data_IF_268622784721
#
_entry.id   IF_268622784721
#
_cell.length_a   1.000
_cell.length_b   1.000
_cell.length_c   1.000
_cell.angle_alpha   90.00
_cell.angle_beta   90.00
_cell.angle_gamma   90.00
#
_symmetry.space_group_name_H-M   'P 1'
#
loop_
_entity.id
_entity.type
_entity.pdbx_description
1 polymer ?
#
# COMPACT_ATOMS: atom_id res chain seq x y z
N UNK A 1 10.28 -17.91 2.83
CA UNK A 1 9.65 -16.61 3.62
C UNK A 1 8.57 -16.10 3.27
N UNK A 2 6.96 -16.44 3.60
CA UNK A 2 6.33 -15.60 3.24
C UNK A 2 6.45 -13.96 4.24
N UNK A 3 6.15 -12.93 3.16
CA UNK A 3 7.00 -11.53 4.43
C UNK A 3 5.30 -10.92 3.89
N UNK A 4 4.81 -9.81 4.73
CA UNK A 4 3.51 -8.61 4.77
C UNK A 4 4.35 -7.64 4.17
N UNK A 5 4.09 -7.02 3.22
CA UNK A 5 3.84 -5.64 2.66
C UNK A 5 2.55 -4.98 2.77
N UNK A 6 3.11 -3.87 3.65
CA UNK A 6 1.71 -2.89 3.75
C UNK A 6 1.73 -1.97 2.44
N UNK A 7 0.46 -1.57 1.73
CA UNK A 7 0.07 -0.65 1.02
C UNK A 7 -0.48 0.81 1.08
N UNK A 8 -0.18 1.75 1.30
CA UNK A 8 -0.84 2.73 1.37
C UNK A 8 -1.31 3.15 0.67
N UNK A 9 -2.63 3.25 0.00
CA UNK A 9 -3.16 3.11 -1.08
C UNK A 9 -4.50 4.41 -1.09
N UNK A 10 -4.56 5.15 -1.88
CA UNK A 10 -6.09 6.15 -1.87
C UNK A 10 -6.30 6.55 -3.15
N UNK A 11 -7.48 6.93 -3.61
CA UNK A 11 -8.20 7.29 -4.45
C UNK A 11 -7.59 8.07 -5.54
N UNK A 12 -7.52 7.94 -6.87
CA UNK A 12 -6.47 8.09 -8.04
C UNK A 12 -5.04 8.19 -8.06
N UNK A 13 -4.62 6.78 -7.27
CA UNK A 13 -3.85 6.10 -7.68
C UNK A 13 -3.06 5.83 -8.75
N UNK A 14 -1.98 5.78 -9.09
CA UNK A 14 -1.36 5.09 -10.82
C UNK A 14 -1.51 3.94 -10.35
N UNK A 15 -2.21 3.33 -11.37
CA UNK A 15 -2.69 2.04 -11.59
C UNK A 15 -1.32 1.16 -11.75
N UNK A 16 -0.62 1.50 -12.86
CA UNK A 16 0.78 0.68 -12.67
C UNK A 16 1.53 0.16 -11.77
N UNK A 17 1.72 1.18 -10.98
CA UNK A 17 2.53 1.45 -9.60
C UNK A 17 1.96 0.65 -8.49
N UNK A 18 0.73 0.30 -8.48
CA UNK A 18 0.12 -0.57 -7.75
C UNK A 18 -0.05 -2.11 -8.04
N UNK A 19 -0.60 -2.49 -9.59
CA UNK A 19 -0.63 -3.43 -10.00
C UNK A 19 0.53 -4.41 -10.49
N UNK A 20 1.28 -4.09 -10.32
CA UNK A 20 2.45 -4.67 -10.71
C UNK A 20 3.08 -4.96 -9.58
N UNK A 21 3.98 -4.39 -9.16
CA UNK A 21 4.51 -5.00 -8.27
C UNK A 21 3.33 -5.52 -7.23
N UNK A 22 1.86 -5.33 -6.61
CA UNK A 22 1.15 -5.95 -6.13
C UNK A 22 1.34 -7.56 -6.38
N UNK A 23 1.11 -7.61 -7.71
CA UNK A 23 1.08 -9.03 -8.41
C UNK A 23 2.15 -9.82 -7.99
N UNK A 24 3.43 -9.06 -8.42
CA UNK A 24 4.44 -9.56 -8.05
C UNK A 24 4.71 -10.11 -7.05
N UNK A 25 4.26 -9.68 -6.07
CA UNK A 25 4.54 -9.74 -4.06
C UNK A 25 3.51 -10.97 -4.19
N UNK A 26 2.37 -11.08 -4.27
CA UNK A 26 1.62 -11.97 -4.77
C UNK A 26 1.97 -13.41 -5.19
N UNK A 27 2.33 -13.31 -6.11
CA UNK A 27 3.08 -14.22 -7.50
C UNK A 27 4.51 -14.80 -6.22
N UNK A 28 5.35 -14.30 -5.71
CA UNK A 28 6.48 -14.53 -4.99
C UNK A 28 6.05 -15.00 -3.59
N UNK A 29 4.56 -15.17 -3.43
CA UNK A 29 4.27 -15.76 -2.14
C UNK A 29 3.48 -14.79 -0.67
N UNK A 30 4.08 -13.42 -0.86
CA UNK A 30 3.82 -12.62 0.16
C UNK A 30 2.24 -12.12 0.13
N UNK A 31 2.36 -11.54 1.46
CA UNK A 31 0.77 -11.23 1.31
C UNK A 31 0.59 -9.42 1.41
N UNK A 32 -0.08 -8.96 0.19
CA UNK A 32 -0.40 -7.28 0.57
C UNK A 32 -1.35 -7.33 1.33
N UNK A 33 -1.27 -6.21 1.94
CA UNK A 33 -2.42 -5.46 3.02
C UNK A 33 -2.70 -3.81 2.24
N UNK A 34 -4.05 -3.92 1.68
CA UNK A 34 -4.14 -1.78 1.39
C UNK A 34 -4.52 -1.63 2.77
N UNK A 35 -3.87 -0.50 3.15
CA UNK A 35 -4.26 0.10 4.40
C UNK A 35 -4.49 1.51 3.58
N UNK A 36 -5.70 2.42 3.99
CA UNK A 36 -6.02 3.86 3.72
C UNK A 36 -6.78 3.98 5.52
N UNK A 37 -8.01 5.49 5.50
CA UNK A 37 -8.44 5.70 6.30
C UNK A 37 -9.65 5.06 7.11
N UNK A 38 -10.17 4.33 6.12
CA UNK A 38 -11.41 3.17 6.12
C UNK A 38 -11.22 1.76 5.52
N UNK A 39 -11.39 0.97 6.45
CA UNK A 39 -11.37 -0.67 6.05
C UNK A 39 -12.59 -0.82 5.35
N UNK A 40 -12.80 -1.95 4.20
CA UNK A 40 -13.47 -1.79 3.28
C UNK A 40 -14.17 -0.79 2.53
N UNK A 41 -13.36 0.35 2.48
CA UNK A 41 -13.38 1.20 1.30
C UNK A 41 -12.71 0.67 0.05
N UNK A 42 -13.66 1.16 -1.18
CA UNK A 42 -13.13 0.64 -2.54
C UNK A 42 -12.90 2.33 -2.93
N UNK A 43 -11.16 1.97 -3.43
CA UNK A 43 -10.45 3.13 -3.88
C UNK A 43 -10.29 2.48 -5.49
N UNK A 44 -9.84 3.91 -6.08
CA UNK A 44 -9.98 3.46 -7.72
C UNK A 44 -8.76 3.96 -8.21
N UNK A 45 -8.45 3.31 -9.44
CA UNK A 45 -7.03 4.19 -10.22
C UNK A 45 -7.11 5.60 -11.10
N UNK A 46 -6.68 5.79 -11.07
CA UNK A 46 -6.69 7.18 -12.02
C UNK A 46 -6.96 6.84 -13.29
N UNK A 47 -6.73 5.94 -14.11
CA UNK A 47 -7.22 5.57 -15.32
C UNK A 47 -8.31 4.41 -15.27
N UNK A 48 -8.95 3.88 -14.03
CA UNK A 48 -9.92 3.20 -13.54
C UNK A 48 -9.67 2.21 -14.22
N UNK A 49 -8.71 1.71 -14.48
CA UNK A 49 -8.66 0.30 -14.91
C UNK A 49 -8.25 -1.03 -13.72
N UNK A 50 -7.53 -0.30 -12.38
CA UNK A 50 -8.17 -0.95 -11.03
C UNK A 50 -8.92 -0.52 -10.20
N UNK A 51 -9.68 -1.44 -9.48
CA UNK A 51 -10.31 -1.03 -7.61
C UNK A 51 -9.71 -2.13 -6.91
N UNK A 52 -9.76 -1.18 -6.12
CA UNK A 52 -9.17 -1.84 -4.89
C UNK A 52 -9.78 -1.94 -3.47
N UNK A 53 -10.38 -3.38 -2.86
CA UNK A 53 -10.83 -2.73 -1.71
C UNK A 53 -9.58 -2.80 -0.56
N UNK A 54 -9.70 -2.12 0.55
CA UNK A 54 -8.72 -1.45 1.56
C UNK A 54 -8.99 -2.37 3.04
N UNK A 55 -8.69 -3.71 2.99
CA UNK A 55 -8.30 -4.63 4.08
C UNK A 55 -8.31 -4.04 5.50
N UNK A 56 -7.19 -2.83 5.74
CA UNK A 56 -7.21 -2.65 6.97
C UNK A 56 -7.35 -0.82 7.11
N UNK A 57 -7.75 -0.11 8.12
CA UNK A 57 -8.08 1.36 8.52
C UNK A 57 -5.80 1.40 9.45
N UNK A 58 -5.92 2.64 8.69
CA UNK A 58 -4.19 3.04 9.06
C UNK A 58 -4.58 2.67 10.91
N UNK A 59 -5.52 3.22 11.63
CA UNK A 59 -5.62 2.79 13.23
C UNK A 59 -5.68 1.64 13.79
N UNK A 60 -5.61 0.56 12.70
CA UNK A 60 -5.78 -0.67 13.10
C UNK A 60 -4.42 -1.26 12.72
N UNK A 61 -3.24 -0.79 12.58
CA UNK A 61 -1.88 -1.31 11.74
C UNK A 61 -1.36 -0.68 12.12
N UNK A 62 0.13 -1.12 12.77
CA UNK A 62 1.38 -0.94 13.20
C UNK A 62 2.68 -1.36 12.20
N UNK A 63 3.64 -0.29 12.09
CA UNK A 63 4.75 -0.64 11.38
C UNK A 63 5.32 -2.01 11.32
N UNK A 64 5.29 -2.45 12.54
CA UNK A 64 6.06 -3.90 13.41
C UNK A 64 5.36 -4.93 12.11
N UNK A 65 3.94 -5.00 12.14
CA UNK A 65 3.59 -5.98 11.19
C UNK A 65 4.06 -6.39 10.29
N UNK A 66 4.74 -5.37 9.59
CA UNK A 66 4.85 -5.72 7.92
C UNK A 66 6.54 -5.45 7.57
N UNK A 67 6.87 -6.19 6.63
CA UNK A 67 8.56 -5.67 6.38
C UNK A 67 8.53 -5.38 5.15
N UNK A 68 7.57 -4.44 4.56
CA UNK A 68 7.79 -3.21 3.57
C UNK A 68 6.61 -2.24 3.43
N UNK A 69 6.91 -1.43 2.75
CA UNK A 69 5.41 -0.80 2.82
C UNK A 69 6.08 -0.28 0.95
N UNK A 70 4.40 -0.37 0.11
CA UNK A 70 4.69 0.07 -1.06
C UNK A 70 3.79 1.21 -0.95
N UNK A 71 4.13 2.10 -1.69
CA UNK A 71 3.66 3.62 -1.67
C UNK A 71 3.23 4.39 -3.48
N UNK A 72 2.31 3.49 -4.06
CA UNK A 72 1.41 4.36 -5.16
C UNK A 72 1.60 5.41 -4.91
N UNK A 73 2.11 5.88 -6.48
CA UNK A 73 1.61 7.37 -6.54
C UNK A 73 0.28 7.64 -6.69
N UNK A 74 0.03 9.03 -6.36
CA UNK A 74 -1.21 9.13 -6.34
C UNK A 74 -1.26 11.15 -6.78
N UNK A 75 -2.79 11.44 -7.35
CA UNK A 75 -2.83 13.26 -7.96
C UNK A 75 -2.25 13.66 -6.44
N UNK A 76 -2.60 13.37 -5.06
CA UNK A 76 -2.83 14.03 -3.88
C UNK A 76 -1.25 13.47 -3.72
N UNK A 77 -0.40 14.20 -3.61
CA UNK A 77 0.90 14.37 -2.60
C UNK A 77 0.72 13.79 -1.28
N UNK A 78 0.96 12.15 -1.17
CA UNK A 78 0.76 11.68 0.24
C UNK A 78 1.99 11.96 0.52
N UNK A 79 2.07 13.70 0.94
CA UNK A 79 2.88 13.79 2.03
C UNK A 79 3.40 12.57 2.54
N UNK A 80 4.94 12.68 2.28
CA UNK A 80 5.45 11.39 2.88
C UNK A 80 5.46 12.05 4.76
N UNK A 81 4.80 11.89 5.24
CA UNK A 81 4.79 11.72 6.96
C UNK A 81 5.78 10.94 7.17
N UNK A 82 6.94 10.19 7.29
CA UNK A 82 8.07 9.53 7.87
C UNK A 82 8.73 10.50 8.88
N UNK A 83 8.45 11.11 9.39
CA UNK A 83 8.41 11.90 10.65
C UNK A 83 8.34 10.59 11.60
N UNK A 84 9.86 10.63 11.60
CA UNK A 84 10.57 9.83 12.94
C UNK A 84 10.00 8.66 14.02
N UNK A 85 9.83 7.30 12.97
CA UNK A 85 10.65 6.32 13.77
C UNK A 85 11.31 5.18 13.22
N UNK A 86 12.66 5.09 13.90
CA UNK A 86 13.67 4.29 13.80
C UNK A 86 13.07 2.90 13.44
N UNK A 87 12.83 2.43 11.90
CA UNK A 87 12.59 1.22 11.22
C UNK A 87 13.49 0.99 10.04
N UNK A 88 13.99 0.10 9.31
CA UNK A 88 15.05 -0.23 8.48
C UNK A 88 14.07 -0.58 7.63
N UNK A 89 12.68 -0.25 7.15
CA UNK A 89 11.95 -1.07 6.19
C UNK A 89 12.25 -0.80 4.82
N UNK A 90 12.48 -1.32 4.13
CA UNK A 90 13.01 -0.77 2.27
C UNK A 90 11.60 -0.72 2.08
N UNK A 91 11.36 0.71 1.99
CA UNK A 91 10.57 1.58 0.77
C UNK A 91 11.04 1.12 -0.81
N UNK A 92 10.31 0.67 -1.40
CA UNK A 92 9.93 0.44 -2.66
C UNK A 92 8.73 1.09 -3.13
N UNK A 93 9.71 2.17 -3.83
CA UNK A 93 8.55 3.21 -5.13
C UNK A 93 8.45 2.92 -6.13
#
# INVERSE_FOLDING_TARGET
MSKKIAVLITDEFEDSEFTSPADEFRKAGHEVITIEKQAGKTVKGKKGEASVTIDKSIDEVTPAEFDALLLPGAIHRIICVATTVLSPLPVIL
#
